data_IF_342401993150
#
_entry.id   IF_342401993150
#
_cell.length_a   1.000
_cell.length_b   1.000
_cell.length_c   1.000
_cell.angle_alpha   90.00
_cell.angle_beta   90.00
_cell.angle_gamma   90.00
#
_symmetry.space_group_name_H-M   'P 1'
#
loop_
_entity.id
_entity.type
_entity.pdbx_description
1 polymer ?
#
# COMPACT_ATOMS: atom_id res chain seq x y z
N UNK A 1 -33.02 10.90 6.77
CA UNK A 1 -31.59 10.98 6.77
C UNK A 1 -31.97 11.13 5.09
N UNK A 2 -31.51 12.54 4.22
CA UNK A 2 -31.19 12.92 3.18
C UNK A 2 -30.45 12.12 2.20
N UNK A 3 -30.80 11.82 0.96
CA UNK A 3 -29.72 11.62 0.00
C UNK A 3 -28.26 11.71 -0.30
N UNK A 4 -27.95 13.21 0.27
CA UNK A 4 -26.89 13.97 0.56
C UNK A 4 -25.90 13.42 1.49
N UNK A 5 -26.76 13.45 2.59
CA UNK A 5 -26.25 12.74 4.02
C UNK A 5 -25.41 11.23 3.71
N UNK A 6 -26.30 10.42 3.32
CA UNK A 6 -26.00 8.65 2.75
C UNK A 6 -24.88 9.05 1.62
N UNK A 7 -24.45 9.83 0.86
CA UNK A 7 -23.55 10.43 0.24
C UNK A 7 -22.32 10.16 0.20
N UNK A 8 -22.43 11.43 1.97
CA UNK A 8 -21.23 11.95 2.42
C UNK A 8 -21.06 10.74 3.53
N UNK A 9 -21.80 10.20 4.15
CA UNK A 9 -21.48 9.06 4.67
C UNK A 9 -20.98 7.49 4.45
N UNK A 10 -21.14 6.75 2.90
CA UNK A 10 -20.32 6.14 2.40
C UNK A 10 -18.89 6.85 1.58
N UNK A 11 -19.07 7.89 1.11
CA UNK A 11 -17.61 8.53 0.80
C UNK A 11 -16.64 8.75 1.57
N UNK A 12 -17.17 8.75 2.99
CA UNK A 12 -16.29 9.11 4.26
C UNK A 12 -15.77 7.47 4.55
N UNK A 13 -17.00 6.46 4.63
CA UNK A 13 -16.85 5.14 4.81
C UNK A 13 -15.45 4.18 3.68
N UNK A 14 -15.83 4.88 2.58
CA UNK A 14 -15.16 4.20 1.60
C UNK A 14 -13.43 5.02 1.81
N UNK A 15 -13.13 6.81 2.15
CA UNK A 15 -12.05 6.94 2.65
C UNK A 15 -11.20 6.08 3.56
N UNK A 16 -12.06 5.84 4.67
CA UNK A 16 -11.94 4.82 5.68
C UNK A 16 -10.92 3.82 5.91
N UNK A 17 -11.86 2.92 4.90
CA UNK A 17 -11.40 1.52 4.17
C UNK A 17 -10.20 1.97 3.74
N UNK A 18 -10.10 2.49 2.48
CA UNK A 18 -8.69 2.74 1.97
C UNK A 18 -7.61 3.23 2.85
N UNK A 19 -7.92 4.40 3.34
CA UNK A 19 -6.84 4.44 5.03
C UNK A 19 -6.59 3.62 5.80
N UNK A 20 -7.61 2.74 6.39
CA UNK A 20 -7.01 0.92 6.65
C UNK A 20 -6.27 0.12 5.66
N UNK A 21 -6.85 0.06 4.35
CA UNK A 21 -6.00 -0.76 3.26
C UNK A 21 -4.25 -0.32 3.34
N UNK A 22 -4.80 0.42 3.36
CA UNK A 22 -3.18 1.37 3.39
C UNK A 22 -2.18 1.06 4.18
N UNK A 23 -2.44 1.24 6.03
CA UNK A 23 -2.29 1.14 7.24
C UNK A 23 -1.69 -0.42 7.31
N UNK A 24 -2.71 -1.51 6.53
CA UNK A 24 -2.46 -2.84 6.49
C UNK A 24 -1.50 -3.27 5.62
N UNK A 25 -1.46 -2.38 4.56
CA UNK A 25 0.21 -2.75 3.09
C UNK A 25 1.38 -2.52 3.98
N UNK A 26 1.32 -1.40 4.68
CA UNK A 26 2.60 -0.45 5.27
C UNK A 26 2.77 -1.79 6.60
N UNK A 27 2.04 -2.57 7.23
CA UNK A 27 2.06 -3.67 8.27
C UNK A 27 2.78 -5.06 7.67
N UNK A 28 1.92 -5.41 6.47
CA UNK A 28 2.60 -6.89 5.82
C UNK A 28 4.27 -6.02 5.22
N UNK A 29 4.57 -5.04 4.56
CA UNK A 29 5.51 -5.15 4.37
C UNK A 29 6.68 -4.98 5.15
N UNK A 30 6.76 -4.49 6.73
CA UNK A 30 7.20 -4.54 7.63
C UNK A 30 7.48 -5.75 8.35
N UNK A 31 6.13 -7.11 8.32
CA UNK A 31 6.42 -8.41 8.51
C UNK A 31 7.02 -9.39 7.01
N UNK A 32 6.85 -8.58 5.89
CA UNK A 32 7.66 -9.36 4.74
C UNK A 32 9.47 -9.05 4.82
N UNK A 33 9.38 -7.70 5.38
CA UNK A 33 10.88 -7.20 5.34
C UNK A 33 11.98 -8.36 6.36
N UNK A 34 11.57 -8.87 6.68
CA UNK A 34 12.35 -9.84 7.94
C UNK A 34 12.31 -11.38 7.43
N UNK A 35 11.79 -11.36 6.46
CA UNK A 35 10.83 -12.81 5.71
C UNK A 35 11.85 -12.82 4.14
N UNK A 36 12.15 -11.75 3.76
CA UNK A 36 12.56 -11.62 2.19
C UNK A 36 13.47 -12.99 1.45
N UNK A 37 14.44 -13.37 2.72
CA UNK A 37 15.12 -14.10 2.61
C UNK A 37 14.53 -15.87 2.33
N UNK A 38 13.47 -15.74 2.56
CA UNK A 38 12.67 -17.21 2.45
C UNK A 38 11.98 -17.05 1.08
N UNK A 39 11.51 -15.78 0.43
CA UNK A 39 11.07 -15.60 -0.79
C UNK A 39 11.81 -16.02 -1.74
N UNK A 40 10.85 -16.59 -2.48
CA UNK A 40 11.57 -16.85 -4.13
C UNK A 40 12.38 -16.17 -4.98
N UNK A 41 13.16 -16.98 -5.49
CA UNK A 41 14.47 -15.65 -6.21
C UNK A 41 13.35 -15.30 -7.10
N UNK A 42 12.51 -15.75 -7.94
CA UNK A 42 11.77 -14.88 -8.86
C UNK A 42 10.95 -13.31 -8.48
N UNK A 43 10.27 -13.91 -7.42
CA UNK A 43 9.22 -13.10 -6.53
C UNK A 43 10.40 -11.73 -6.33
N UNK A 44 11.21 -12.30 -5.39
CA UNK A 44 12.59 -11.14 -4.91
C UNK A 44 12.86 -10.06 -6.20
N UNK A 45 13.17 -10.95 -6.96
CA UNK A 45 13.79 -9.70 -8.71
C UNK A 45 12.97 -9.48 -8.71
N UNK A 46 11.29 -9.77 -9.00
CA UNK A 46 10.24 -8.57 -9.46
C UNK A 46 9.89 -7.63 -8.38
N UNK A 47 10.25 -7.99 -6.93
CA UNK A 47 10.12 -6.95 -6.19
C UNK A 47 11.31 -6.14 -6.10
N UNK A 48 12.47 -6.79 -6.60
CA UNK A 48 13.54 -5.53 -6.35
C UNK A 48 13.17 -4.38 -7.58
N UNK A 49 12.88 -4.81 -8.83
CA UNK A 49 12.73 -3.75 -9.98
C UNK A 49 11.27 -3.01 -10.02
N UNK A 50 10.24 -3.56 -9.11
CA UNK A 50 9.40 -2.33 -8.49
C UNK A 50 10.10 -1.24 -7.94
N UNK A 51 10.71 -1.88 -6.64
CA UNK A 51 11.53 -0.96 -5.73
C UNK A 51 12.31 0.03 -6.33
N UNK A 52 12.87 -0.21 -7.60
CA UNK A 52 14.12 0.82 -8.57
C UNK A 52 13.00 2.03 -8.89
N UNK A 53 11.76 2.11 -9.15
CA UNK A 53 11.07 2.97 -9.14
C UNK A 53 11.22 4.00 -8.06
N UNK A 54 11.29 3.64 -7.24
CA UNK A 54 10.92 4.23 -6.04
C UNK A 54 12.62 4.90 -5.27
N UNK A 55 12.24 6.33 -5.38
CA UNK A 55 13.33 7.03 -4.81
C UNK A 55 13.52 7.18 -3.50
N UNK A 56 13.95 6.62 -2.77
CA UNK A 56 14.51 6.74 -1.05
C UNK A 56 14.64 8.35 -1.30
N UNK A 57 15.33 8.93 -1.70
CA UNK A 57 15.72 10.17 -1.39
C UNK A 57 14.52 11.51 -1.31
N UNK A 58 13.52 11.55 -2.51
CA UNK A 58 12.63 12.52 -2.38
C UNK A 58 10.97 11.90 -1.61
N UNK A 59 11.32 10.21 -1.30
CA UNK A 59 9.76 9.42 -1.03
C UNK A 59 8.88 9.28 -2.07
N UNK A 60 8.93 9.16 -3.64
CA UNK A 60 8.42 9.48 -4.59
C UNK A 60 8.46 8.25 -5.39
N UNK A 61 7.54 7.86 -5.94
CA UNK A 61 8.06 6.81 -7.17
C UNK A 61 7.85 7.74 -8.43
N UNK A 62 8.76 6.96 -9.07
CA UNK A 62 9.38 7.36 -10.81
C UNK A 62 7.81 6.73 -11.74
N UNK A 63 6.97 8.01 -12.25
CA UNK A 63 6.61 7.40 -13.35
C UNK A 63 7.19 6.80 -14.38
#
# INVERSE_FOLDING_TARGET
MNKFDMMREAVAEARTTLRATDGVADQMADMLRGRLRKVSRYTLAALKRELQQFNASTKEWKD
#
